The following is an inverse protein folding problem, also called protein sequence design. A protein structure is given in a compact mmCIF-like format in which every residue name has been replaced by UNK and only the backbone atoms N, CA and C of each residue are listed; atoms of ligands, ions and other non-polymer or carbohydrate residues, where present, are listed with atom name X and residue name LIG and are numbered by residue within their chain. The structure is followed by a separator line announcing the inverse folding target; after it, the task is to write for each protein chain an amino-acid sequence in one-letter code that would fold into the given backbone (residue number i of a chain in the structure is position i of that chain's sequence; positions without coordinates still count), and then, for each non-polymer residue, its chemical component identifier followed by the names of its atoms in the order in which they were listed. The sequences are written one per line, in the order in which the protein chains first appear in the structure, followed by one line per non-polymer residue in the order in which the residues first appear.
data_IF_254126399468
#
_entry.id   IF_254126399468
#
_cell.length_a   1.000
_cell.length_b   1.000
_cell.length_c   1.000
_cell.angle_alpha   90.00
_cell.angle_beta   90.00
_cell.angle_gamma   90.00
#
_symmetry.space_group_name_H-M   'P 1'
#
loop_
_entity.id
_entity.type
_entity.pdbx_description
1 polymer ?
#
# COMPACT_ATOMS: atom_id res chain seq x y z
N UNK A 1 11.03 -5.55 -14.60
CA UNK A 1 10.23 -6.01 -14.40
C UNK A 1 9.26 -7.24 -13.66
N UNK A 2 9.70 -7.13 -12.04
CA UNK A 2 9.05 -8.36 -11.59
C UNK A 2 7.78 -8.18 -11.14
N UNK A 3 7.01 -8.95 -10.69
CA UNK A 3 6.06 -8.75 -9.80
C UNK A 3 5.51 -9.71 -8.75
N UNK A 4 6.17 -9.31 -7.38
CA UNK A 4 6.05 -9.45 -6.49
C UNK A 4 4.96 -9.58 -5.13
N UNK A 5 4.33 -9.83 -4.57
CA UNK A 5 3.37 -9.93 -3.75
C UNK A 5 4.03 -10.44 -2.01
N UNK A 6 4.00 -9.47 -1.21
CA UNK A 6 4.19 -9.75 0.53
C UNK A 6 3.20 -9.88 1.04
N UNK A 7 3.01 -10.93 1.45
CA UNK A 7 1.75 -11.21 2.44
C UNK A 7 2.18 -11.41 3.82
N UNK A 8 1.50 -11.56 4.77
CA UNK A 8 1.85 -11.87 6.53
C UNK A 8 0.45 -11.24 7.09
N UNK A 9 0.41 -11.45 8.57
CA UNK A 9 -0.64 -11.01 9.29
C UNK A 9 -0.11 -9.30 9.50
N UNK A 10 -1.60 -8.83 10.49
CA UNK A 10 -1.30 -7.35 10.59
C UNK A 10 -0.37 -7.24 11.66
N UNK A 11 0.46 -6.13 11.22
CA UNK A 11 1.75 -5.96 12.89
C UNK A 11 3.23 -6.73 11.96
N UNK A 12 3.05 -7.59 10.87
CA UNK A 12 4.58 -7.92 10.55
C UNK A 12 5.51 -7.27 9.70
N UNK A 13 5.31 -5.90 9.82
CA UNK A 13 6.29 -5.36 9.20
C UNK A 13 6.19 -4.67 7.65
N UNK A 14 5.36 -5.23 6.81
CA UNK A 14 4.53 -5.16 5.83
C UNK A 14 4.72 -3.53 5.42
N UNK A 15 4.16 -2.28 6.10
CA UNK A 15 3.91 -1.27 5.90
C UNK A 15 5.24 -0.67 6.30
N UNK A 16 5.98 -1.08 6.79
CA UNK A 16 7.09 -0.80 7.45
C UNK A 16 8.24 -0.64 5.75
N UNK A 17 8.46 -2.11 5.93
CA UNK A 17 9.16 -2.41 4.35
C UNK A 17 8.58 -1.89 2.95
N UNK A 18 6.98 -1.47 3.01
CA UNK A 18 6.80 -0.72 1.76
C UNK A 18 7.23 0.31 1.88
N UNK A 19 7.04 1.38 3.37
CA UNK A 19 8.18 2.99 3.20
C UNK A 19 9.46 3.02 3.06
N UNK A 20 9.77 1.68 3.68
CA UNK A 20 11.49 1.68 3.41
C UNK A 20 11.87 1.76 1.59
N UNK A 21 10.90 0.74 0.75
CA UNK A 21 11.48 0.51 -0.74
C UNK A 21 10.77 1.76 -1.07
N UNK A 22 9.41 2.53 -0.76
CA UNK A 22 9.31 3.82 -1.03
C UNK A 22 9.99 4.96 -0.93
N UNK A 23 11.31 5.03 -0.35
CA UNK A 23 11.72 5.86 0.29
C UNK A 23 11.09 6.88 1.08
N UNK A 24 9.93 6.34 2.06
CA UNK A 24 9.34 7.31 3.23
C UNK A 24 9.90 7.26 4.36
N UNK A 25 10.35 6.08 4.33
CA UNK A 25 11.43 5.73 5.61
C UNK A 25 12.90 5.66 5.56
N UNK A 26 13.52 5.36 6.08
CA UNK A 26 15.26 4.56 6.31
C UNK A 26 15.43 3.55 6.68
N UNK A 27 16.05 2.87 6.03
CA UNK A 27 16.44 1.56 7.54
C UNK A 27 17.12 2.12 8.44
N UNK A 28 17.01 1.60 9.40
CA UNK A 28 17.76 1.80 10.54
C UNK A 28 19.79 0.79 10.06
N UNK A 29 19.59 -0.38 9.48
CA UNK A 29 20.68 -0.90 8.82
C UNK A 29 20.55 -1.51 8.11
N UNK A 30 21.27 -1.99 7.25
CA UNK A 30 21.82 -2.69 6.12
C UNK A 30 21.43 -1.53 4.90
N UNK A 31 21.51 -2.05 3.61
CA UNK A 31 21.63 -1.32 2.21
C UNK A 31 20.45 -1.26 1.71
N UNK A 32 19.96 -0.52 0.80
CA UNK A 32 18.59 -0.51 -0.27
C UNK A 32 19.21 0.35 -1.01
N UNK A 33 19.32 -0.36 -2.69
CA UNK A 33 19.58 0.24 -3.92
C UNK A 33 18.33 0.36 -4.60
N UNK A 34 18.06 1.90 -5.00
CA UNK A 34 17.33 1.88 -6.47
C UNK A 34 17.96 2.47 -7.61
N UNK A 35 18.08 1.58 -8.57
CA UNK A 35 18.92 2.54 -9.71
C UNK A 35 20.38 2.54 -9.66
N UNK A 36 21.10 1.58 -8.78
CA UNK A 36 22.35 1.79 -8.39
C UNK A 36 22.37 3.01 -7.29
N UNK A 37 21.35 3.69 -6.98
CA UNK A 37 21.78 4.40 -5.51
C UNK A 37 21.48 3.61 -4.24
N UNK A 38 22.41 3.83 -3.19
CA UNK A 38 22.18 3.68 -1.61
C UNK A 38 21.40 4.81 -1.43
N UNK A 39 20.00 3.97 -0.98
CA UNK A 39 18.55 4.85 -0.79
C UNK A 39 18.76 5.41 1.05
N UNK A 40 20.13 4.47 1.89
CA UNK A 40 19.78 4.68 2.79
C UNK A 40 21.29 5.60 3.37
N UNK A 41 21.69 6.28 2.55
CA UNK A 41 22.72 7.37 2.26
C UNK A 41 22.24 8.80 1.92
N UNK A 42 21.36 8.69 1.58
CA UNK A 42 20.30 9.87 0.63
C UNK A 42 19.81 10.61 1.75
N UNK A 43 20.01 12.44 1.42
CA UNK A 43 19.25 13.24 2.39
C UNK A 43 18.03 13.29 1.90
N UNK A 44 17.24 13.97 2.95
CA UNK A 44 15.65 14.16 2.48
C UNK A 44 15.40 14.49 1.17
N UNK A 45 16.01 15.54 0.67
CA UNK A 45 15.39 15.64 -0.79
C UNK A 45 16.22 15.11 -1.70
N UNK A 46 17.39 13.89 -1.54
CA UNK A 46 16.99 13.22 -2.51
C UNK A 46 16.36 12.26 -2.35
N UNK A 47 16.15 11.14 -1.63
CA UNK A 47 14.81 10.58 -1.41
C UNK A 47 13.79 11.63 -1.54
N UNK A 48 13.28 12.32 -1.87
CA UNK A 48 11.92 12.91 -2.48
C UNK A 48 11.99 13.20 -3.71
N UNK A 49 13.49 13.07 -4.73
CA UNK A 49 13.54 13.10 -6.18
C UNK A 49 13.51 11.96 -6.46
N UNK A 50 13.81 10.59 -6.11
CA UNK A 50 14.16 9.05 -6.18
C UNK A 50 12.50 8.81 -6.37
N UNK A 51 11.87 9.46 -4.96
CA UNK A 51 10.09 8.74 -4.97
C UNK A 51 9.78 9.81 -5.92
N UNK A 52 9.78 10.94 -6.42
CA UNK A 52 9.20 11.29 -7.68
C UNK A 52 9.39 10.77 -8.60
N UNK A 53 10.97 10.41 -9.33
CA UNK A 53 11.20 9.86 -10.60
C UNK A 53 11.06 8.37 -11.04
N UNK A 54 11.26 7.65 -9.90
CA UNK A 54 10.85 6.26 -9.99
C UNK A 54 9.70 5.08 -9.30
N UNK A 55 9.22 6.24 -8.28
CA UNK A 55 7.98 5.75 -7.87
C UNK A 55 6.84 5.85 -7.84
N UNK A 56 5.80 5.18 -7.80
CA UNK A 56 4.39 5.09 -8.00
C UNK A 56 4.01 4.61 -7.09
N UNK A 57 3.40 4.91 -5.93
CA UNK A 57 1.84 4.58 -5.20
C UNK A 57 0.92 4.41 -4.95
N UNK A 58 0.30 3.39 -5.16
CA UNK A 58 -1.24 3.00 -4.52
C UNK A 58 -1.46 2.51 -3.62
N UNK A 59 -2.80 3.26 -3.21
CA UNK A 59 -2.95 2.92 -1.74
C UNK A 59 -4.34 2.65 -1.47
N UNK A 60 -4.62 1.69 -0.78
CA UNK A 60 -6.04 0.88 -0.28
C UNK A 60 -7.41 2.04 -0.08
N UNK A 61 -6.93 3.14 0.06
CA UNK A 61 -7.89 4.59 0.08
C UNK A 61 -7.46 5.10 -0.52
N UNK A 62 -7.32 5.52 -1.85
CA UNK A 62 -6.66 5.82 -2.77
C UNK A 62 -6.06 7.09 -2.44
N UNK A 63 -6.73 8.07 -1.77
CA UNK A 63 -5.70 8.96 -0.63
C UNK A 63 -5.63 10.29 -1.81
N UNK A 64 -6.95 10.52 -2.61
CA UNK A 64 -7.42 11.87 -3.48
C UNK A 64 -7.46 12.51 -2.88
N UNK A 65 -6.93 13.70 -3.42
CA UNK A 65 -7.51 15.02 -2.53
C UNK A 65 -8.90 15.65 -2.67
N UNK A 66 -10.05 15.47 -1.89
CA UNK A 66 -11.19 15.62 -2.20
C UNK A 66 -11.68 16.73 -2.97
N UNK A 67 -10.79 18.07 -2.80
CA UNK A 67 -11.44 19.36 -3.96
C UNK A 67 -10.21 19.66 -5.53
N UNK A 68 -9.86 18.42 -5.48
CA UNK A 68 -9.36 18.34 -7.09
C UNK A 68 -10.13 17.45 -7.48
N UNK A 69 -10.40 17.42 -9.15
CA UNK A 69 -10.50 16.75 -10.01
C UNK A 69 -9.92 15.70 -10.11
N UNK A 70 -10.29 14.67 -11.17
CA UNK A 70 -10.03 13.31 -11.31
C UNK A 70 -8.26 13.91 -11.66
N UNK A 71 -8.36 14.61 -12.93
CA UNK A 71 -7.52 14.91 -13.47
C UNK A 71 -6.19 15.95 -12.79
N UNK A 72 -7.02 17.04 -11.84
CA UNK A 72 -5.87 17.85 -11.08
C UNK A 72 -5.48 16.50 -9.96
N UNK A 73 -6.36 15.87 -9.24
CA UNK A 73 -5.12 14.90 -8.71
C UNK A 73 -4.19 13.83 -9.27
N UNK A 74 -3.74 13.86 -10.71
CA UNK A 74 -3.11 13.09 -11.65
C UNK A 74 -2.18 13.71 -11.48
N UNK A 75 -2.62 15.01 -11.82
CA UNK A 75 -1.27 16.55 -11.84
C UNK A 75 -0.36 16.29 -11.07
N UNK A 76 -0.75 16.41 -9.71
CA UNK A 76 0.01 16.56 -8.61
C UNK A 76 1.46 16.07 -8.67
N UNK A 77 1.93 14.93 -8.99
CA UNK A 77 3.38 14.63 -8.84
C UNK A 77 4.00 14.99 -9.81
N UNK A 78 3.57 15.58 -10.97
CA UNK A 78 3.76 16.22 -12.44
C UNK A 78 4.68 17.54 -11.89
N UNK A 79 3.23 18.17 -11.01
CA UNK A 79 3.63 19.75 -10.69
C UNK A 79 4.76 19.85 -9.69
N UNK A 80 5.33 18.84 -8.83
CA UNK A 80 6.21 18.74 -7.76
C UNK A 80 7.43 18.17 -8.60
N UNK A 81 7.42 17.94 -10.38
CA UNK A 81 8.35 17.39 -11.11
C UNK A 81 8.53 18.73 -11.58
N UNK A 82 8.63 19.96 -11.74
CA UNK A 82 8.11 20.93 -12.52
C UNK A 82 8.08 20.89 -13.88
N UNK A 83 7.40 19.76 -14.10
CA UNK A 83 6.89 19.31 -15.63
C UNK A 83 5.70 20.38 -16.10
N UNK A 84 6.22 21.28 -17.22
CA UNK A 84 5.54 22.14 -18.41
C UNK A 84 3.62 22.00 -18.36
N UNK A 85 2.91 23.30 -17.87
CA UNK A 85 1.82 22.94 -17.71
C UNK A 85 0.84 21.94 -18.83
N UNK A 86 0.99 22.49 -20.24
CA UNK A 86 0.32 21.38 -21.05
C UNK A 86 0.43 20.26 -21.19
N UNK A 87 2.13 19.75 -21.01
CA UNK A 87 2.54 18.64 -21.09
C UNK A 87 2.08 17.83 -20.25
N UNK A 88 1.87 18.13 -19.29
CA UNK A 88 1.86 17.67 -18.17
C UNK A 88 0.01 17.27 -18.34
N UNK A 89 -1.10 18.22 -18.29
CA UNK A 89 -2.28 18.07 -18.27
C UNK A 89 -2.47 17.14 -19.85
N UNK A 90 -2.04 17.00 -20.62
CA UNK A 90 -2.18 16.40 -21.85
C UNK A 90 -1.57 14.37 -21.68
N UNK A 91 -0.71 14.44 -20.64
CA UNK A 91 -0.32 13.12 -20.18
C UNK A 91 -1.66 12.36 -19.34
N UNK A 92 -2.12 13.70 -18.33
CA UNK A 92 -2.81 13.03 -17.24
C UNK A 92 -3.97 12.93 -18.21
N UNK A 93 -4.74 13.54 -18.70
CA UNK A 93 -5.97 13.09 -19.94
C UNK A 93 -5.65 11.97 -20.70
N UNK A 94 -4.43 11.54 -21.10
CA UNK A 94 -4.27 10.25 -22.18
C UNK A 94 -4.06 9.05 -21.11
N UNK A 95 -3.89 9.65 -19.62
CA UNK A 95 -3.23 8.15 -18.33
C UNK A 95 -5.11 7.64 -18.23
N UNK A 96 -5.95 9.11 -18.03
CA UNK A 96 -7.34 8.40 -17.85
C UNK A 96 -7.95 8.10 -18.49
N UNK A 97 -7.45 8.63 -19.64
CA UNK A 97 -8.53 7.67 -21.37
C UNK A 97 -7.96 6.12 -21.14
N UNK A 98 -6.49 5.67 -21.06
CA UNK A 98 -6.49 4.51 -21.35
C UNK A 98 -6.56 3.44 -20.34
N UNK A 99 -7.19 4.60 -18.91
CA UNK A 99 -7.30 3.84 -17.69
C UNK A 99 -8.79 3.78 -17.82
N UNK A 100 -9.88 4.09 -18.80
CA UNK A 100 -11.58 4.01 -18.79
C UNK A 100 -12.21 4.77 -18.10
N UNK A 101 -11.35 5.78 -17.85
CA UNK A 101 -11.95 7.14 -17.09
C UNK A 101 -12.14 8.59 -18.60
N UNK A 102 -12.09 8.12 -19.40
CA UNK A 102 -12.42 8.99 -20.70
C UNK A 102 -13.75 10.04 -19.89
N UNK A 103 -14.10 11.38 -20.12
CA UNK A 103 -15.38 12.02 -19.58
C UNK A 103 -15.55 12.02 -18.39
N UNK A 104 -14.41 11.49 -17.48
CA UNK A 104 -14.47 11.51 -16.02
C UNK A 104 -12.94 12.32 -15.85
N UNK A 105 -12.39 13.20 -16.49
CA UNK A 105 -11.33 14.01 -16.19
C UNK A 105 -12.08 15.29 -14.95
N UNK A 106 -12.94 16.29 -14.78
CA UNK A 106 -13.59 17.20 -14.31
C UNK A 106 -14.22 16.39 -13.05
N UNK A 107 -14.70 15.26 -13.06
CA UNK A 107 -15.66 14.38 -11.35
C UNK A 107 -14.28 14.45 -10.46
N UNK A 108 -14.82 14.99 -9.08
CA UNK A 108 -14.19 15.09 -7.57
C UNK A 108 -14.00 13.46 -7.62
N UNK A 109 -13.71 13.25 -6.49
CA UNK A 109 -13.27 11.86 -6.24
C UNK A 109 -15.06 11.59 -4.93
N UNK A 110 -15.67 12.65 -4.70
CA UNK A 110 -16.74 12.04 -3.88
C UNK A 110 -18.24 11.78 -5.42
N UNK A 111 -18.04 11.80 -6.75
CA UNK A 111 -18.49 11.74 -7.72
C UNK A 111 -18.39 10.18 -8.63
N UNK A 112 -17.07 9.68 -8.16
CA UNK A 112 -16.47 8.36 -9.06
C UNK A 112 -16.79 7.15 -7.59
N UNK A 113 -17.02 6.03 -8.64
CA UNK A 113 -17.12 5.32 -8.07
C UNK A 113 -15.39 4.68 -7.69
N UNK A 114 -16.15 3.67 -6.76
CA UNK A 114 -14.37 2.71 -5.98
C UNK A 114 -13.83 2.58 -7.20
N UNK A 115 -14.17 1.68 -8.01
CA UNK A 115 -13.09 1.52 -8.81
C UNK A 115 -12.56 2.58 -9.92
N UNK A 116 -13.66 3.41 -9.67
CA UNK A 116 -12.58 4.87 -11.08
C UNK A 116 -11.54 5.62 -10.04
N UNK A 117 -12.10 5.50 -8.68
CA UNK A 117 -11.08 6.28 -7.72
C UNK A 117 -9.72 5.52 -7.49
N UNK A 118 -9.95 4.18 -7.93
CA UNK A 118 -8.47 3.75 -7.87
C UNK A 118 -8.07 3.83 -9.37
N UNK A 119 -8.93 3.54 -10.03
CA UNK A 119 -7.74 4.11 -11.36
C UNK A 119 -7.08 5.41 -11.57
N UNK A 120 -8.28 6.62 -10.81
CA UNK A 120 -7.09 7.91 -10.99
C UNK A 120 -6.38 7.51 -9.89
N UNK A 121 -6.04 7.09 -9.00
CA UNK A 121 -4.60 6.61 -8.07
C UNK A 121 -3.89 5.50 -8.54
N UNK A 122 -4.14 4.69 -9.44
CA UNK A 122 -2.97 4.28 -10.50
C UNK A 122 -2.73 5.19 -11.74
N UNK A 123 -3.37 6.19 -11.78
CA UNK A 123 -2.92 7.31 -13.13
C UNK A 123 -1.96 7.84 -12.39
N UNK A 124 -2.50 8.54 -11.28
CA UNK A 124 -0.87 9.17 -10.40
C UNK A 124 0.05 8.62 -9.98
N UNK A 125 -0.04 7.64 -9.83
CA UNK A 125 1.28 6.97 -9.72
C UNK A 125 2.07 6.81 -10.85
N UNK A 126 1.62 6.88 -12.23
CA UNK A 126 1.78 6.36 -13.37
C UNK A 126 2.42 8.04 -13.80
N UNK A 127 1.59 8.97 -13.78
CA UNK A 127 1.76 10.29 -14.99
C UNK A 127 3.61 10.21 -15.10
N UNK A 128 4.38 10.29 -14.14
CA UNK A 128 6.21 11.00 -13.76
C UNK A 128 6.52 9.56 -14.84
N UNK A 129 5.93 8.83 -14.91
CA UNK A 129 6.93 7.38 -15.90
C UNK A 129 7.84 6.26 -14.81
N UNK A 130 7.47 6.22 -13.51
CA UNK A 130 8.00 5.34 -12.24
C UNK A 130 7.98 4.28 -13.00
N UNK A 131 9.53 3.64 -12.60
CA UNK A 131 9.59 2.12 -13.08
C UNK A 131 9.00 1.34 -11.89
N UNK A 132 8.80 1.20 -10.83
CA UNK A 132 8.48 0.14 -9.73
C UNK A 132 7.19 1.13 -8.79
N UNK A 133 6.46 0.42 -8.78
CA UNK A 133 4.89 0.56 -8.31
C UNK A 133 4.53 -0.51 -6.96
N UNK A 134 4.44 0.90 -6.21
CA UNK A 134 4.00 0.05 -4.85
C UNK A 134 2.69 0.21 -4.87
N UNK A 135 2.21 -0.84 -4.17
CA UNK A 135 0.59 -1.06 -4.17
C UNK A 135 -0.06 -1.77 -2.88
N UNK A 136 -0.23 -0.72 -1.93
CA UNK A 136 -0.88 -1.23 -0.46
C UNK A 136 -1.96 -1.44 -0.59
N UNK A 137 -2.58 -2.98 -0.61
CA UNK A 137 -3.93 -3.71 -0.84
C UNK A 137 -5.09 -2.93 -1.85
N UNK A 138 -4.35 -2.89 -3.05
CA UNK A 138 -4.84 -2.02 -3.86
C UNK A 138 -6.42 -2.41 -4.42
N UNK A 139 -6.66 -3.89 -3.77
CA UNK A 139 -8.25 -3.88 -3.87
C UNK A 139 -9.41 -4.49 -2.77
N UNK A 140 -8.04 -3.95 -1.75
CA UNK A 140 -8.91 -3.94 -0.36
C UNK A 140 -10.30 -2.83 -0.05
N UNK A 141 -10.83 -2.32 -0.69
CA UNK A 141 -11.83 -1.56 -0.54
C UNK A 141 -13.02 -1.61 -1.33
N UNK A 142 -12.64 -2.22 -2.71
CA UNK A 142 -13.37 -2.60 -4.11
C UNK A 142 -14.37 -3.78 -3.63
N UNK A 143 -15.41 -4.05 -4.45
CA UNK A 143 -16.14 -4.98 -4.50
C UNK A 143 -15.00 -5.78 -5.73
N UNK A 144 -15.81 -7.36 -5.99
CA UNK A 144 -14.84 -8.76 -6.60
C UNK A 144 -14.57 -7.68 -7.92
N UNK A 145 -15.58 -6.98 -8.71
CA UNK A 145 -15.29 -6.97 -10.33
C UNK A 145 -13.98 -5.97 -10.51
N UNK A 146 -14.59 -4.68 -9.77
CA UNK A 146 -13.71 -3.82 -9.49
C UNK A 146 -12.05 -4.01 -9.01
N UNK A 147 -11.90 -4.79 -8.25
CA UNK A 147 -10.75 -5.49 -7.92
C UNK A 147 -10.29 -6.40 -8.96
N UNK A 148 -10.88 -7.19 -9.90
CA UNK A 148 -10.15 -7.66 -11.25
C UNK A 148 -9.71 -7.22 -11.96
N UNK A 149 -10.71 -5.61 -12.15
CA UNK A 149 -9.99 -4.39 -13.13
C UNK A 149 -8.71 -4.18 -13.12
N UNK A 150 -8.70 -3.60 -11.75
CA UNK A 150 -7.64 -3.34 -11.44
C UNK A 150 -6.12 -3.98 -10.99
N UNK A 151 -6.49 -5.09 -10.59
CA UNK A 151 -5.70 -6.60 -10.84
C UNK A 151 -5.17 -6.64 -12.34
N UNK A 152 -5.85 -6.44 -13.08
CA UNK A 152 -5.74 -6.65 -14.61
C UNK A 152 -4.53 -5.50 -15.01
N UNK A 153 -4.75 -4.51 -14.82
CA UNK A 153 -4.18 -2.88 -14.74
C UNK A 153 -2.72 -3.33 -14.49
N UNK A 154 -2.54 -3.76 -13.24
CA UNK A 154 -1.51 -4.18 -12.20
C UNK A 154 -0.87 -4.92 -13.22
N UNK A 155 -1.37 -6.26 -13.84
CA UNK A 155 -0.82 -7.16 -14.43
C UNK A 155 0.01 -6.78 -15.87
N UNK A 156 -0.68 -5.81 -16.76
CA UNK A 156 -0.41 -4.94 -17.62
C UNK A 156 0.47 -4.13 -17.51
N UNK A 157 0.73 -3.52 -16.48
CA UNK A 157 1.60 -2.54 -16.16
C UNK A 157 2.51 -3.37 -15.94
N UNK A 158 2.81 -4.32 -14.97
CA UNK A 158 4.07 -5.65 -15.00
C UNK A 158 4.70 -6.00 -16.30
N UNK A 159 3.89 -6.47 -17.64
CA UNK A 159 4.03 -6.98 -18.51
C UNK A 159 4.86 -5.64 -19.46
N UNK A 160 4.51 -4.68 -19.51
CA UNK A 160 4.75 -3.06 -19.92
C UNK A 160 6.54 -3.04 -19.35
N UNK A 161 7.04 -3.75 -18.38
CA UNK A 161 8.49 -4.03 -17.78
C UNK A 161 7.99 -2.90 -16.30
N UNK A 162 7.40 -2.75 -16.04
CA UNK A 162 7.38 -2.20 -14.19
C UNK A 162 7.49 -3.31 -13.49
N UNK A 163 8.06 -2.73 -12.69
CA UNK A 163 8.00 -2.94 -11.54
C UNK A 163 7.24 -3.34 -10.26
N UNK A 164 6.42 -4.52 -10.27
CA UNK A 164 5.39 -3.98 -9.51
C UNK A 164 5.44 -4.77 -7.98
N UNK A 165 5.35 -4.17 -6.29
CA UNK A 165 5.49 -5.12 -5.02
C UNK A 165 4.14 -4.60 -4.77
N UNK A 166 3.68 -5.53 -4.45
CA UNK A 166 1.86 -5.57 -3.64
C UNK A 166 1.61 -5.90 -2.67
N UNK A 167 1.75 -5.36 -1.79
CA UNK A 167 1.70 -6.00 -0.01
C UNK A 167 -0.14 -5.94 0.07
N UNK A 168 -0.51 -7.66 0.81
CA UNK A 168 -1.92 -7.63 0.99
C UNK A 168 -1.80 -8.89 1.65
N UNK A 169 -3.06 -9.24 2.63
CA UNK A 169 -3.44 -10.38 3.24
C UNK A 169 -4.13 -11.38 3.29
N UNK A 170 -5.02 -10.81 1.13
CA UNK A 170 -5.30 -12.00 0.08
C UNK A 170 -4.74 -12.70 -0.49
N UNK A 171 -4.65 -13.89 0.09
CA UNK A 171 -4.19 -14.83 -0.74
C UNK A 171 -4.03 -14.91 -2.28
N UNK A 172 -5.60 -14.13 -2.57
CA UNK A 172 -5.93 -14.38 -4.09
C UNK A 172 -5.59 -13.10 -4.59
N UNK A 173 -5.33 -12.08 -3.86
CA UNK A 173 -4.67 -11.67 -4.64
C UNK A 173 -3.03 -11.63 -5.14
N UNK A 174 -2.12 -12.27 -3.73
CA UNK A 174 -1.30 -12.46 -3.82
C UNK A 174 -0.56 -13.98 -5.18
N UNK A 175 -1.65 -14.03 -5.25
CA UNK A 175 -1.10 -15.59 -6.57
C UNK A 175 -0.99 -15.27 -7.74
N UNK A 176 -1.90 -13.57 -8.10
CA UNK A 176 -1.19 -12.62 -9.63
C UNK A 176 0.01 -12.52 -9.49
N UNK A 177 0.76 -12.32 -8.90
CA UNK A 177 2.07 -12.25 -8.91
C UNK A 177 2.92 -13.63 -8.83
N UNK A 178 4.23 -13.22 -10.11
CA UNK A 178 5.08 -14.46 -10.03
C UNK A 178 6.10 -14.97 -8.67
N UNK A 179 6.05 -14.17 -7.88
CA UNK A 179 6.84 -13.86 -6.25
C UNK A 179 6.19 -13.52 -5.07
N UNK A 180 6.02 -14.71 -4.07
CA UNK A 180 4.80 -14.28 -3.12
C UNK A 180 6.40 -14.42 -1.82
N UNK A 181 6.45 -13.31 -0.83
CA UNK A 181 7.38 -13.20 0.11
C UNK A 181 6.56 -13.06 1.18
N UNK A 182 6.31 -14.00 2.47
CA UNK A 182 5.22 -13.95 3.38
C UNK A 182 6.05 -13.02 4.80
N UNK A 183 5.75 -12.18 5.73
CA UNK A 183 6.41 -11.72 6.46
C UNK A 183 5.98 -12.34 7.68
N UNK A 184 6.32 -12.25 8.84
CA UNK A 184 5.99 -12.70 10.34
C UNK A 184 6.55 -11.75 11.03
N UNK A 185 6.41 -11.04 11.71
CA UNK A 185 7.04 -10.73 13.45
C UNK A 185 8.56 -9.81 12.53
N UNK A 186 8.34 -8.97 11.17
CA UNK A 186 9.58 -8.69 10.80
C UNK A 186 10.90 -9.10 9.98
N UNK A 187 10.82 -10.90 9.74
CA UNK A 187 11.33 -11.95 9.36
C UNK A 187 10.37 -12.35 7.95
N UNK A 188 11.30 -12.48 7.01
CA UNK A 188 11.00 -13.23 5.54
C UNK A 188 10.27 -14.59 6.34
N UNK A 189 9.48 -15.60 6.04
CA UNK A 189 9.36 -16.66 6.60
C UNK A 189 9.18 -17.94 5.52
N UNK A 190 8.93 -17.25 4.36
CA UNK A 190 9.30 -17.98 2.73
C UNK A 190 9.29 -16.93 1.81
N UNK A 191 9.79 -17.42 0.91
CA UNK A 191 9.64 -17.03 -0.89
C UNK A 191 9.84 -18.08 -1.72
N UNK A 192 8.83 -17.66 -2.74
CA UNK A 192 8.58 -18.31 -3.61
C UNK A 192 9.32 -18.51 -4.93
N UNK A 193 9.85 -17.39 -5.33
CA UNK A 193 10.39 -17.09 -6.21
C UNK A 193 12.03 -17.01 -6.00
N UNK A 194 13.01 -17.46 -5.01
CA UNK A 194 14.47 -17.37 -4.95
C UNK A 194 15.27 -19.15 -5.02
N UNK A 195 15.61 -19.09 -6.33
CA UNK A 195 16.87 -19.97 -5.93
C UNK A 195 17.80 -19.10 -5.42
N UNK A 196 17.80 -18.87 -4.26
CA UNK A 196 19.41 -18.19 -3.38
C UNK A 196 19.62 -19.64 -3.00
N UNK A 197 20.85 -20.37 -4.01
CA UNK A 197 21.85 -20.98 -2.96
C UNK A 197 22.05 -20.26 -1.90
N UNK A 198 21.06 -20.63 -0.96
CA UNK A 198 22.02 -20.19 1.05
C UNK A 198 22.20 -22.01 1.33
N UNK A 199 23.64 -22.14 1.08
CA UNK A 199 24.26 -22.63 1.68
C UNK A 199 24.24 -22.24 3.25
N UNK A 200 23.08 -22.73 3.93
CA UNK A 200 23.36 -22.53 5.21
C UNK A 200 22.15 -23.65 6.03
N UNK A 201 22.19 -24.45 6.55
CA UNK A 201 21.32 -25.67 7.13
C UNK A 201 21.06 -24.56 8.26
N UNK A 202 19.84 -23.91 8.16
CA UNK A 202 18.93 -24.19 9.49
C UNK A 202 18.37 -24.92 10.28
N UNK A 203 18.33 -25.32 11.27
CA UNK A 203 17.82 -26.38 12.43
C UNK A 203 16.66 -26.61 12.10
N UNK A 204 16.21 -27.83 11.66
CA UNK A 204 15.07 -27.78 11.61
C UNK A 204 14.06 -27.51 12.91
N UNK A 205 13.65 -26.62 12.93
CA UNK A 205 12.63 -26.17 14.01
C UNK A 205 11.38 -26.75 14.51
N UNK A 206 11.38 -27.83 15.22
CA UNK A 206 10.13 -28.49 15.47
C UNK A 206 9.16 -27.32 15.77
N UNK A 207 7.15 -27.94 15.39
CA UNK A 207 6.67 -27.40 14.80
C UNK A 207 5.58 -27.39 16.58
N UNK A 208 6.39 -26.29 16.85
CA UNK A 208 5.30 -26.41 18.46
C UNK A 208 3.89 -25.86 18.14
N UNK A 209 3.28 -27.07 18.19
CA UNK A 209 1.63 -26.75 18.55
C UNK A 209 1.44 -25.99 19.09
N UNK A 210 1.07 -24.47 19.33
CA UNK A 210 1.00 -23.29 19.57
C UNK A 210 -0.27 -22.78 20.46
N UNK A 211 -0.59 -23.53 21.21
CA UNK A 211 -2.07 -24.04 21.68
C UNK A 211 -2.67 -22.64 21.42
N UNK A 212 -4.10 -22.86 20.81
CA UNK A 212 -4.71 -22.28 20.32
C UNK A 212 -5.23 -21.55 21.38
N UNK A 213 -5.09 -21.29 22.70
CA UNK A 213 -6.09 -21.20 23.55
C UNK A 213 -4.87 -19.51 24.21
N UNK A 214 -3.77 -20.06 24.41
CA UNK A 214 -2.89 -18.90 23.78
C UNK A 214 -3.22 -17.42 23.53
N UNK A 215 -3.32 -17.69 22.05
CA UNK A 215 -3.65 -16.61 20.93
C UNK A 215 -4.87 -16.12 21.18
N UNK A 216 -6.07 -16.84 21.74
CA UNK A 216 -7.19 -15.86 22.10
C UNK A 216 -6.84 -14.92 23.76
N UNK A 217 -6.50 -15.18 24.27
CA UNK A 217 -6.16 -14.69 25.64
C UNK A 217 -5.17 -13.53 25.57
N UNK A 218 -4.11 -13.73 24.14
CA UNK A 218 -3.48 -12.47 24.06
C UNK A 218 -4.32 -11.57 23.39
N UNK A 219 -4.82 -12.07 22.48
CA UNK A 219 -5.64 -11.05 21.69
C UNK A 219 -6.96 -10.25 22.34
N UNK A 220 -7.62 -10.96 23.36
CA UNK A 220 -8.58 -10.20 24.51
C UNK A 220 -7.98 -9.30 25.17
N UNK A 221 -6.46 -9.55 25.68
CA UNK A 221 -5.60 -8.98 26.65
C UNK A 221 -4.85 -7.30 25.53
N UNK A 222 -5.45 -7.48 24.90
CA UNK A 222 -4.64 -6.42 23.47
C UNK A 222 -5.98 -5.39 23.27
N UNK A 223 -6.88 -6.37 22.80
CA UNK A 223 -8.51 -5.49 22.73
C UNK A 223 -9.07 -4.67 24.33
N UNK A 224 -8.57 -5.41 25.10
CA UNK A 224 -8.87 -4.78 26.57
C UNK A 224 -8.14 -3.82 26.57
N UNK A 225 -7.07 -3.77 26.73
CA UNK A 225 -6.11 -2.29 26.68
C UNK A 225 -5.91 -1.30 25.77
N UNK A 226 -6.49 -1.72 24.22
CA UNK A 226 -6.98 -0.49 23.41
C UNK A 226 -8.08 0.39 23.77
N UNK A 227 -9.06 -0.83 24.29
CA UNK A 227 -10.51 -0.27 24.72
C UNK A 227 -9.90 0.55 26.29
N UNK A 228 -9.42 0.13 27.00
CA UNK A 228 -9.07 1.19 28.03
C UNK A 228 -8.17 2.26 27.59
N UNK A 229 -7.08 2.51 26.60
CA UNK A 229 -6.80 3.40 26.28
C UNK A 229 -7.79 4.46 25.35
N UNK A 230 -8.77 3.72 24.77
CA UNK A 230 -9.98 4.56 24.08
C UNK A 230 -10.26 5.53 24.95
N UNK A 231 -10.95 4.64 26.26
CA UNK A 231 -11.32 5.32 27.32
C UNK A 231 -11.23 6.52 28.21
N UNK A 232 -9.37 6.15 28.56
CA UNK A 232 -8.66 7.40 28.96
C UNK A 232 -8.96 8.77 28.12
N UNK A 233 -8.57 8.20 26.71
CA UNK A 233 -8.18 9.67 25.65
C UNK A 233 -9.76 10.43 25.80
N UNK A 234 -10.81 9.77 25.63
CA UNK A 234 -11.98 10.62 25.87
C UNK A 234 -13.17 10.52 26.82
N UNK A 235 -12.58 10.62 27.68
CA UNK A 235 -12.97 10.58 29.17
C UNK A 235 -14.75 11.39 29.53
N UNK A 236 -15.01 12.53 28.51
CA UNK A 236 -16.24 13.40 28.97
C UNK A 236 -17.04 12.25 27.86
N UNK A 237 -16.74 11.99 27.20
CA UNK A 237 -17.80 10.88 26.31
C UNK A 237 -18.04 9.55 26.60
N UNK A 238 -17.36 8.99 27.40
CA UNK A 238 -17.51 7.63 28.36
C UNK A 238 -18.41 7.72 29.19
N UNK A 239 -17.82 8.89 30.15
CA UNK A 239 -18.86 9.22 31.27
C UNK A 239 -19.99 9.38 30.66
N UNK A 240 -20.49 10.13 29.54
CA UNK A 240 -21.87 10.60 29.61
C UNK A 240 -22.64 9.93 28.82
N UNK A 241 -22.06 8.20 28.02
CA UNK A 241 -22.64 7.42 27.94
C UNK A 241 -22.97 6.64 28.66
N UNK A 242 -22.29 6.22 29.48
CA UNK A 242 -22.64 5.56 31.14
C UNK A 242 -23.54 5.95 31.66
N UNK A 243 -23.25 7.15 31.98
CA UNK A 243 -25.07 7.61 32.41
C UNK A 243 -25.78 7.56 31.79
N UNK A 244 -26.18 7.38 30.23
CA UNK A 244 -26.90 7.40 29.52
C UNK A 244 -27.82 6.09 29.46
N UNK A 245 -26.85 4.78 30.11
CA UNK A 245 -27.28 4.06 29.80
C UNK A 245 -27.81 3.43 31.55
N UNK A 246 -27.26 4.13 32.58
CA UNK A 246 -27.70 4.14 33.84
C UNK A 246 -29.12 4.84 33.92
N UNK A 247 -29.21 5.45 33.45
CA UNK A 247 -31.02 6.25 33.16
C UNK A 247 -31.66 5.56 32.59
N UNK A 248 -30.91 4.99 31.19
CA UNK A 248 -32.04 3.96 30.09
C UNK A 248 -32.48 2.86 30.70
N UNK A 249 -31.97 2.11 32.27
CA UNK A 249 -32.36 1.03 32.45
C UNK A 249 -32.90 1.02 33.64
N UNK A 250 -33.51 2.16 33.89
CA UNK A 250 -33.92 2.33 35.41
C UNK A 250 -35.24 3.09 35.20
#
# INVERSE_FOLDING_TARGET
GEMVAIIGVSGSGKSTLMNIMGCLDVPNRGDYYIDGQNAACLSPDELARVRREHIGFIFQRYHLIPDLSALGNVEIPAIYANSERDSRRQRATALLGRLGLEGREHHKPCELSGGQQQRVSIARALINGGKIILADEPTGALDSQSGQEVLAILNELNRRGHTVVMVTHDMKVARHAKRIIELCDGEIIADSGGCVSATETLPKTNRIRQSYWKTLLDRTRESMQMALKAMKTHRLRTTLTMIGIVFGIA
#
